data_IF_870770333977
#
_entry.id   IF_870770333977
#
_cell.length_a   1.000
_cell.length_b   1.000
_cell.length_c   1.000
_cell.angle_alpha   90.00
_cell.angle_beta   90.00
_cell.angle_gamma   90.00
#
_symmetry.space_group_name_H-M   'P 1'
#
loop_
_entity.id
_entity.type
_entity.pdbx_description
1 polymer ?
#
# COMPACT_ATOMS: atom_id res chain seq x y z
N UNK A 1 1.01 -11.30 12.13
CA UNK A 1 0.72 -9.51 12.92
C UNK A 1 0.77 -8.81 11.12
N UNK A 2 0.15 -9.40 9.96
CA UNK A 2 0.46 -8.51 9.05
C UNK A 2 -0.06 -6.91 8.81
N UNK A 3 0.57 -5.96 9.25
CA UNK A 3 0.46 -5.06 9.70
C UNK A 3 -0.21 -4.16 8.54
N UNK A 4 -1.14 -4.67 7.38
CA UNK A 4 -1.68 -3.98 6.80
C UNK A 4 -3.13 -3.51 6.88
N UNK A 5 -3.30 -2.18 6.56
CA UNK A 5 -5.03 -2.25 6.21
C UNK A 5 -5.94 -1.60 7.64
N UNK A 6 -5.10 -0.89 8.59
CA UNK A 6 -6.10 -0.50 9.22
C UNK A 6 -5.81 1.71 9.65
N UNK A 7 -5.32 2.47 8.24
CA UNK A 7 -4.50 3.23 8.12
C UNK A 7 -5.04 4.65 8.15
N UNK A 8 -6.59 4.41 7.42
CA UNK A 8 -7.90 5.17 6.65
C UNK A 8 -8.20 6.37 7.44
N UNK A 9 -7.88 6.27 8.53
CA UNK A 9 -8.30 7.24 9.33
C UNK A 9 -6.83 8.19 10.03
N UNK A 10 -5.84 7.56 9.84
CA UNK A 10 -4.61 7.95 10.17
C UNK A 10 -3.67 9.65 9.33
N UNK A 11 -4.15 9.29 7.69
CA UNK A 11 -3.74 10.27 6.78
C UNK A 11 -4.91 11.58 7.03
N UNK A 12 -3.89 12.82 7.29
CA UNK A 12 -5.12 13.63 6.39
C UNK A 12 -5.65 13.77 5.04
N UNK A 13 -6.99 14.33 5.70
CA UNK A 13 -7.40 14.24 3.86
C UNK A 13 -6.88 15.35 2.86
N UNK A 14 -6.94 14.95 1.73
CA UNK A 14 -6.10 15.15 0.81
C UNK A 14 -4.75 14.85 0.13
N UNK A 15 -4.53 14.14 0.91
CA UNK A 15 -3.23 13.30 0.37
C UNK A 15 -3.42 11.64 -0.24
N UNK A 16 -2.45 11.41 -0.46
CA UNK A 16 -2.65 10.30 -0.88
C UNK A 16 -1.23 9.84 -0.84
N UNK A 17 -0.99 8.57 -0.07
CA UNK A 17 0.76 8.19 0.33
C UNK A 17 0.56 7.02 -0.78
N UNK A 18 2.03 7.27 -0.87
CA UNK A 18 2.78 6.67 -2.55
C UNK A 18 3.86 5.57 -2.16
N UNK A 19 4.54 5.67 -0.62
CA UNK A 19 5.47 5.03 0.17
C UNK A 19 5.43 3.84 1.09
N UNK A 20 6.01 3.22 1.76
CA UNK A 20 5.44 2.79 3.22
C UNK A 20 5.80 3.73 4.16
N UNK A 21 5.02 3.14 5.38
CA UNK A 21 5.48 4.59 6.36
C UNK A 21 6.53 4.16 6.76
N UNK A 22 7.78 4.15 7.82
CA UNK A 22 8.55 4.04 8.38
C UNK A 22 8.68 4.98 9.29
N UNK A 23 9.04 3.83 10.70
CA UNK A 23 9.64 4.39 12.11
C UNK A 23 11.06 4.95 12.31
N UNK A 24 11.74 6.10 12.49
CA UNK A 24 12.78 5.98 12.70
C UNK A 24 12.76 6.84 14.39
N UNK A 25 14.13 6.23 14.86
CA UNK A 25 14.61 6.24 16.29
C UNK A 25 16.43 6.73 16.10
N UNK A 26 16.49 7.51 16.94
CA UNK A 26 17.97 7.65 17.33
C UNK A 26 18.42 7.28 18.40
N UNK A 27 19.39 6.65 19.27
CA UNK A 27 19.86 6.54 20.46
C UNK A 27 20.39 7.60 20.73
N UNK A 28 20.93 9.35 20.12
CA UNK A 28 21.69 10.00 20.51
C UNK A 28 20.87 10.65 21.59
N UNK A 29 21.75 11.45 23.04
CA UNK A 29 21.05 12.02 23.75
C UNK A 29 20.66 13.73 23.67
N UNK A 30 21.35 14.08 21.98
CA UNK A 30 20.22 15.49 21.54
C UNK A 30 19.89 15.24 19.83
N UNK A 31 19.84 15.72 19.23
CA UNK A 31 19.00 16.19 17.99
C UNK A 31 20.01 15.13 17.08
N UNK A 32 19.35 14.72 15.99
CA UNK A 32 20.18 13.68 15.24
C UNK A 32 19.89 13.88 14.17
N UNK A 33 20.45 14.63 13.00
CA UNK A 33 20.45 14.39 11.81
C UNK A 33 20.42 13.26 10.61
N UNK A 34 19.17 13.28 9.96
CA UNK A 34 19.05 11.25 9.14
C UNK A 34 19.17 11.83 7.84
N UNK A 35 19.15 11.09 6.81
CA UNK A 35 19.17 11.08 5.50
C UNK A 35 18.44 10.11 5.47
N UNK A 36 17.27 10.26 4.84
CA UNK A 36 16.12 9.02 4.43
C UNK A 36 15.71 8.83 2.86
N UNK A 37 15.44 7.65 2.35
CA UNK A 37 15.43 7.23 1.35
C UNK A 37 14.21 6.17 1.82
N UNK A 38 12.99 6.44 0.76
CA UNK A 38 11.93 5.69 0.16
C UNK A 38 11.57 5.79 -1.18
N UNK A 39 11.36 4.03 -0.96
CA UNK A 39 10.36 3.68 -2.39
C UNK A 39 9.34 4.55 -2.43
N UNK A 40 8.70 4.90 -3.63
CA UNK A 40 7.32 5.44 -3.72
C UNK A 40 6.92 4.44 -5.11
N UNK A 41 5.50 4.66 -5.43
CA UNK A 41 4.43 3.89 -6.71
C UNK A 41 4.81 4.92 -7.56
N UNK A 42 5.18 6.40 -7.55
CA UNK A 42 5.02 7.05 -8.73
C UNK A 42 5.67 6.61 -10.02
N UNK A 43 4.48 6.59 -11.09
CA UNK A 43 5.02 6.92 -12.41
C UNK A 43 5.90 8.37 -12.94
N UNK A 44 6.17 8.62 -12.54
CA UNK A 44 6.93 9.81 -12.23
C UNK A 44 8.25 9.69 -13.79
N UNK A 45 7.50 10.54 -15.00
CA UNK A 45 8.77 10.86 -15.56
C UNK A 45 9.74 12.06 -15.29
N UNK A 46 10.86 12.58 -15.05
CA UNK A 46 11.54 13.39 -14.53
C UNK A 46 10.92 14.70 -15.02
N UNK A 47 9.55 14.71 -15.81
CA UNK A 47 9.96 15.89 -16.37
C UNK A 47 8.84 17.17 -15.59
N UNK A 48 9.39 17.68 -14.70
CA UNK A 48 9.37 19.46 -14.52
C UNK A 48 8.15 19.92 -13.85
N UNK A 49 6.92 19.01 -13.10
CA UNK A 49 5.78 18.75 -12.79
C UNK A 49 5.46 18.39 -11.47
N UNK A 50 6.26 17.32 -11.50
CA UNK A 50 5.44 16.41 -10.21
C UNK A 50 6.04 17.16 -9.11
N UNK A 51 7.18 17.39 -9.00
CA UNK A 51 7.58 17.96 -7.72
C UNK A 51 6.79 18.31 -6.79
N UNK A 52 5.64 19.22 -7.08
CA UNK A 52 5.38 20.34 -6.30
C UNK A 52 3.68 20.07 -5.56
N UNK A 53 3.42 18.66 -5.88
CA UNK A 53 2.79 17.87 -5.10
C UNK A 53 3.48 16.90 -4.39
N UNK A 54 4.73 16.50 -4.56
CA UNK A 54 5.45 15.80 -3.52
C UNK A 54 5.40 16.18 -2.08
N UNK A 55 4.48 15.54 -1.41
CA UNK A 55 5.58 15.90 0.50
C UNK A 55 5.94 14.69 1.35
N UNK A 56 6.42 15.05 2.07
CA UNK A 56 7.03 14.12 3.18
C UNK A 56 5.61 14.66 4.26
N UNK A 57 5.13 13.42 4.62
CA UNK A 57 4.29 13.70 6.40
C UNK A 57 5.18 12.89 7.49
N UNK A 58 5.00 13.42 8.18
CA UNK A 58 5.87 13.14 9.79
C UNK A 58 4.44 12.85 11.00
N UNK A 59 4.97 12.40 11.97
CA UNK A 59 4.39 12.13 12.61
C UNK A 59 5.41 11.97 14.50
N UNK A 60 5.62 13.03 15.42
CA UNK A 60 6.40 12.78 16.27
C UNK A 60 5.80 11.74 16.99
N UNK A 61 6.15 10.59 17.56
CA UNK A 61 6.05 9.87 18.89
C UNK A 61 6.39 10.11 19.92
N UNK A 62 5.58 10.73 20.89
CA UNK A 62 5.52 10.59 22.41
C UNK A 62 6.33 9.65 23.01
N UNK A 63 6.73 9.81 24.10
CA UNK A 63 7.67 9.48 24.91
C UNK A 63 6.72 8.81 25.68
N UNK A 64 5.73 7.79 26.06
CA UNK A 64 5.34 7.78 26.87
C UNK A 64 5.57 7.05 28.07
N UNK A 65 6.09 7.38 29.70
CA UNK A 65 6.45 6.91 30.71
C UNK A 65 5.70 5.83 30.78
N UNK A 66 5.66 4.36 30.55
CA UNK A 66 5.28 3.33 30.99
C UNK A 66 5.83 2.84 31.81
N UNK A 67 5.99 3.49 33.07
CA UNK A 67 5.94 2.59 34.81
C UNK A 67 7.43 1.54 34.46
N UNK A 68 6.91 0.51 34.84
CA UNK A 68 8.25 -0.57 35.65
C UNK A 68 8.97 -1.40 34.53
N UNK A 69 7.97 -0.74 33.38
CA UNK A 69 8.16 -1.45 31.94
C UNK A 69 9.20 -1.21 30.90
N UNK A 70 10.01 0.74 31.72
CA UNK A 70 10.66 1.39 30.46
C UNK A 70 9.52 2.12 29.66
N UNK A 71 10.34 2.86 29.08
CA UNK A 71 9.60 3.73 27.91
C UNK A 71 8.82 3.33 26.96
N UNK A 72 7.78 3.69 26.62
CA UNK A 72 7.00 3.01 25.34
C UNK A 72 7.04 4.17 24.18
N UNK A 73 7.36 4.21 23.17
CA UNK A 73 6.92 5.05 22.18
C UNK A 73 5.95 4.92 21.34
N UNK A 74 4.62 5.47 21.44
CA UNK A 74 3.77 5.90 21.05
C UNK A 74 3.38 6.86 20.13
N UNK A 75 2.57 6.62 18.52
CA UNK A 75 2.76 8.07 17.68
C UNK A 75 1.45 9.06 18.93
N UNK A 76 2.57 9.97 19.56
CA UNK A 76 1.53 10.85 20.00
C UNK A 76 -0.20 11.31 19.93
N UNK A 77 -0.44 10.88 18.30
CA UNK A 77 -1.88 11.06 17.45
C UNK A 77 -1.40 10.28 16.12
N UNK A 78 -2.27 9.67 16.41
CA UNK A 78 -2.13 8.95 14.17
C UNK A 78 -2.25 10.06 13.46
N UNK A 79 -1.64 10.98 13.38
CA UNK A 79 -2.46 12.26 12.55
C UNK A 79 0.04 12.34 11.99
N UNK A 80 -0.45 12.42 10.88
CA UNK A 80 0.52 12.38 9.99
C UNK A 80 0.86 13.98 9.07
N UNK A 81 1.13 14.60 9.58
CA UNK A 81 1.55 16.44 9.21
C UNK A 81 2.55 16.49 7.86
N UNK A 82 1.96 17.41 7.12
CA UNK A 82 3.21 17.88 5.78
C UNK A 82 4.05 18.45 6.54
N UNK A 83 5.43 18.13 6.45
CA UNK A 83 6.73 18.57 6.90
C UNK A 83 6.95 19.26 5.98
N UNK A 84 6.64 20.73 6.13
CA UNK A 84 7.83 22.21 5.52
C UNK A 84 8.86 22.41 5.32
N UNK A 85 8.94 22.97 3.99
CA UNK A 85 10.49 23.59 3.81
C UNK A 85 11.94 22.04 3.92
N UNK A 86 11.43 21.40 3.47
CA UNK A 86 12.24 20.39 3.14
C UNK A 86 12.83 20.36 1.36
N UNK A 87 14.10 19.75 1.46
CA UNK A 87 14.90 20.02 0.27
C UNK A 87 14.90 18.45 -0.04
N UNK A 88 13.58 17.90 -0.77
CA UNK A 88 13.67 16.45 -0.94
C UNK A 88 14.19 16.48 -2.43
N UNK A 89 14.41 15.18 -2.66
CA UNK A 89 15.39 14.44 -4.14
C UNK A 89 14.05 13.35 -4.58
N UNK A 90 13.38 13.75 -5.78
CA UNK A 90 13.32 12.55 -6.34
C UNK A 90 13.67 11.80 -7.46
N UNK A 91 13.79 10.98 -7.71
CA UNK A 91 14.27 9.69 -8.68
C UNK A 91 12.71 9.26 -8.84
N UNK A 92 13.36 8.23 -10.23
CA UNK A 92 12.47 7.21 -10.51
C UNK A 92 12.16 6.45 -9.63
N UNK A 93 11.13 5.92 -8.58
CA UNK A 93 10.45 5.57 -7.87
C UNK A 93 11.38 5.28 -6.43
N UNK A 94 12.41 6.31 -6.09
CA UNK A 94 13.04 7.19 -4.74
C UNK A 94 12.60 8.00 -4.59
N UNK A 95 12.44 8.63 -3.30
CA UNK A 95 12.35 10.00 -2.75
C UNK A 95 13.39 10.08 -1.31
N UNK A 96 14.01 11.02 -1.48
CA UNK A 96 15.14 11.19 -0.68
C UNK A 96 15.12 12.64 0.30
N UNK A 97 15.58 12.62 1.13
CA UNK A 97 15.65 14.15 2.29
C UNK A 97 16.28 14.01 3.29
N UNK A 98 16.75 14.97 3.49
CA UNK A 98 17.34 14.69 5.37
C UNK A 98 16.63 15.84 6.08
N UNK A 99 16.26 15.53 7.31
CA UNK A 99 15.82 15.82 8.68
C UNK A 99 16.70 15.61 10.06
N UNK A 100 16.41 16.84 10.94
CA UNK A 100 16.49 16.43 12.44
C UNK A 100 15.68 16.16 13.05
N UNK A 101 16.14 14.76 14.27
CA UNK A 101 15.30 14.00 14.38
C UNK A 101 15.33 14.49 15.85
N UNK A 102 14.55 15.15 16.52
CA UNK A 102 14.32 15.11 18.34
C UNK A 102 13.96 14.25 18.68
N UNK A 103 12.93 13.25 18.47
CA UNK A 103 12.09 12.24 18.73
C UNK A 103 11.83 11.13 17.85
N UNK A 104 11.90 10.28 18.48
CA UNK A 104 11.13 8.52 17.58
C UNK A 104 10.41 9.51 16.52
N UNK A 105 10.11 8.91 15.23
CA UNK A 105 9.37 9.64 14.69
C UNK A 105 8.71 8.67 13.43
N UNK A 106 7.14 8.67 12.67
CA UNK A 106 6.97 8.06 11.89
C UNK A 106 7.19 9.15 10.87
N UNK A 107 7.85 8.93 9.15
CA UNK A 107 7.55 9.52 8.04
C UNK A 107 6.87 8.11 6.91
N UNK A 108 6.24 9.56 5.75
CA UNK A 108 5.84 8.64 4.94
C UNK A 108 6.06 10.06 3.52
N UNK A 109 5.84 9.13 2.43
CA UNK A 109 5.79 9.94 1.19
C UNK A 109 4.07 10.03 0.67
N UNK A 110 3.90 10.79 0.39
CA UNK A 110 2.53 11.41 -0.24
C UNK A 110 2.30 12.18 -1.09
N UNK A 111 1.28 12.42 -1.82
CA UNK A 111 0.46 13.18 -3.05
C UNK A 111 -0.22 14.25 -2.74
N UNK A 112 0.25 15.94 -2.80
CA UNK A 112 -0.98 16.33 -2.13
C UNK A 112 -1.88 16.24 -3.26
N UNK A 113 -3.64 15.91 -3.13
CA UNK A 113 -4.70 16.17 -4.00
C UNK A 113 -5.59 17.53 -3.75
N UNK A 114 -4.75 17.92 -4.93
CA UNK A 114 -5.28 19.04 -5.73
C UNK A 114 -6.51 19.69 -6.10
N UNK A 115 -7.77 20.29 -5.65
CA UNK A 115 -9.74 19.86 -6.52
C UNK A 115 -9.03 19.84 -8.09
N UNK A 116 -9.65 19.76 -8.60
CA UNK A 116 -9.60 19.93 -10.21
C UNK A 116 -8.09 18.90 -10.83
N UNK A 117 -7.00 18.41 -9.97
CA UNK A 117 -5.69 18.22 -10.50
C UNK A 117 -5.81 16.38 -11.32
N UNK A 118 -5.23 16.16 -11.88
CA UNK A 118 -5.33 15.30 -12.77
C UNK A 118 -4.95 14.41 -11.22
N UNK A 119 -5.64 12.68 -11.36
CA UNK A 119 -4.50 11.91 -10.80
C UNK A 119 -3.03 11.30 -11.14
N UNK A 120 -2.13 11.72 -10.52
CA UNK A 120 -0.62 10.61 -10.37
C UNK A 120 -0.77 9.80 -10.73
N UNK A 121 0.21 9.55 -12.28
CA UNK A 121 0.39 7.65 -12.47
C UNK A 121 0.85 7.30 -11.16
N UNK A 122 0.03 5.84 -10.79
CA UNK A 122 0.74 5.14 -9.75
C UNK A 122 1.11 3.48 -10.49
N UNK A 123 2.43 3.24 -10.22
CA UNK A 123 2.74 2.16 -10.86
C UNK A 123 2.37 0.98 -9.50
N UNK A 124 1.64 0.16 -9.71
CA UNK A 124 0.22 -0.64 -8.98
C UNK A 124 1.01 -2.35 -9.61
N UNK A 125 0.49 -3.41 -8.63
CA UNK A 125 1.30 -4.42 -8.46
C UNK A 125 -0.78 -5.19 -8.72
N UNK A 126 -1.53 -5.87 -9.11
CA UNK A 126 -2.31 -6.76 -9.21
C UNK A 126 -1.33 -8.19 -8.64
N UNK A 127 -1.63 -8.88 -7.22
CA UNK A 127 -1.04 -9.89 -6.90
C UNK A 127 -2.67 -10.85 -6.78
N UNK A 128 -2.15 -12.28 -7.45
CA UNK A 128 -3.01 -12.75 -7.38
C UNK A 128 -2.32 -14.47 -7.02
N UNK A 129 -3.23 -15.14 -5.47
CA UNK A 129 -2.89 -16.26 -4.32
C UNK A 129 -3.72 -16.95 -4.75
N UNK A 130 -3.31 -18.61 -4.99
CA UNK A 130 -4.11 -19.60 -5.28
C UNK A 130 -3.39 -20.65 -4.33
N UNK A 131 -3.70 -21.65 -4.46
CA UNK A 131 -3.43 -23.03 -3.78
C UNK A 131 -2.85 -23.81 -4.66
N UNK A 132 -1.46 -24.47 -3.83
CA UNK A 132 -1.08 -25.30 -4.85
C UNK A 132 -1.75 -26.10 -4.66
N UNK A 133 -2.43 -27.20 -5.78
CA UNK A 133 -2.97 -28.24 -6.10
C UNK A 133 -1.63 -29.11 -6.40
N UNK A 134 -1.52 -30.31 -5.61
CA UNK A 134 -0.87 -31.10 -5.73
C UNK A 134 -1.56 -32.33 -6.97
N UNK A 135 -0.74 -32.70 -8.21
CA UNK A 135 -1.74 -33.07 -9.21
C UNK A 135 -2.51 -34.92 -8.47
N UNK A 136 -1.90 -35.11 -7.29
CA UNK A 136 -2.60 -36.67 -6.85
C UNK A 136 -3.88 -36.20 -6.12
N UNK A 137 -4.09 -35.26 -5.70
CA UNK A 137 -5.34 -34.85 -5.11
C UNK A 137 -6.52 -34.64 -5.78
N UNK A 138 -7.55 -35.48 -6.11
CA UNK A 138 -8.46 -35.93 -7.04
C UNK A 138 -9.90 -35.42 -6.49
N UNK A 139 -9.71 -34.83 -5.63
CA UNK A 139 -10.82 -33.86 -4.56
C UNK A 139 -10.76 -32.78 -4.17
N UNK A 140 -10.37 -31.73 -4.62
CA UNK A 140 -10.22 -30.20 -4.18
C UNK A 140 -12.12 -29.44 -4.27
N UNK A 141 -12.77 -29.73 -3.63
CA UNK A 141 -13.99 -29.18 -3.42
C UNK A 141 -14.10 -27.75 -3.19
N UNK A 142 -13.13 -26.68 -2.77
CA UNK A 142 -13.14 -25.54 -2.73
C UNK A 142 -12.15 -24.86 -2.82
N UNK A 143 -11.41 -23.87 -3.52
CA UNK A 143 -10.31 -23.21 -3.45
C UNK A 143 -10.65 -21.79 -3.38
N UNK A 144 -10.11 -20.63 -2.49
CA UNK A 144 -10.16 -19.49 -2.63
C UNK A 144 -9.17 -18.99 -3.37
N UNK A 145 -9.35 -17.96 -4.38
CA UNK A 145 -8.06 -17.45 -5.08
C UNK A 145 -8.61 -15.90 -4.49
N UNK A 146 -7.80 -15.35 -4.01
CA UNK A 146 -7.23 -13.52 -3.33
C UNK A 146 -6.41 -12.80 -4.41
N UNK A 147 -7.10 -11.95 -4.71
CA UNK A 147 -7.00 -10.64 -5.81
C UNK A 147 -6.50 -9.78 -4.80
N UNK A 148 -5.44 -8.95 -4.80
CA UNK A 148 -5.15 -8.03 -4.07
C UNK A 148 -4.17 -6.73 -5.08
N UNK A 149 -4.94 -5.56 -5.34
CA UNK A 149 -3.87 -4.40 -5.76
C UNK A 149 -3.15 -3.44 -4.75
N UNK A 150 -1.93 -3.34 -4.96
CA UNK A 150 -1.19 -2.75 -4.02
C UNK A 150 -0.16 -1.77 -5.17
N UNK A 151 0.35 -1.09 -4.22
CA UNK A 151 1.31 -0.45 -4.49
C UNK A 151 2.86 -0.89 -5.41
N UNK A 152 3.41 -1.04 -6.32
CA UNK A 152 4.15 -1.42 -7.25
C UNK A 152 5.98 -1.25 -6.24
N UNK A 153 5.98 -1.67 -5.12
CA UNK A 153 6.92 -1.26 -3.97
C UNK A 153 7.55 -2.55 -3.35
N UNK A 154 8.88 -3.01 -3.62
CA UNK A 154 9.28 -4.17 -3.49
C UNK A 154 9.04 -5.01 -1.83
N UNK A 155 8.83 -3.44 -0.80
CA UNK A 155 8.11 -3.80 0.75
C UNK A 155 6.88 -4.58 0.52
N UNK A 156 6.11 -4.15 -0.40
CA UNK A 156 4.45 -4.64 -0.34
C UNK A 156 4.74 -5.88 -1.29
N UNK A 157 5.61 -6.12 -1.91
CA UNK A 157 5.25 -7.73 -2.50
C UNK A 157 6.09 -8.76 -1.89
N UNK A 158 6.96 -8.06 -0.92
CA UNK A 158 7.33 -8.99 0.12
C UNK A 158 6.53 -9.55 1.11
N UNK A 159 5.50 -8.14 1.60
CA UNK A 159 4.43 -8.63 2.46
C UNK A 159 3.48 -9.93 2.16
N UNK A 160 2.88 -9.57 0.76
CA UNK A 160 2.25 -10.40 -0.11
C UNK A 160 2.37 -11.78 -0.44
N UNK A 161 3.63 -12.27 -0.51
CA UNK A 161 4.87 -13.03 -0.17
C UNK A 161 4.80 -14.01 0.90
N UNK A 162 4.71 -12.95 1.84
CA UNK A 162 5.39 -13.93 2.92
C UNK A 162 3.72 -14.28 3.87
N UNK A 163 2.61 -13.35 3.68
CA UNK A 163 1.37 -13.96 3.56
C UNK A 163 0.88 -15.02 2.85
N UNK A 164 1.46 -15.19 1.86
CA UNK A 164 1.34 -16.66 0.34
C UNK A 164 2.20 -17.96 1.31
N UNK A 165 3.47 -17.28 1.57
CA UNK A 165 4.09 -18.64 1.90
C UNK A 165 3.70 -19.09 3.51
N UNK A 166 2.92 -18.67 4.43
CA UNK A 166 2.24 -18.75 5.86
C UNK A 166 1.29 -19.96 5.51
N UNK A 167 0.44 -19.71 4.37
CA UNK A 167 -0.34 -20.19 3.99
C UNK A 167 -0.42 -21.27 2.92
N UNK A 168 0.53 -21.64 2.57
CA UNK A 168 0.65 -22.65 1.25
C UNK A 168 0.58 -22.26 -0.42
N UNK A 169 0.01 -20.74 -0.56
CA UNK A 169 -0.41 -20.25 -1.43
C UNK A 169 0.77 -20.06 -2.96
N UNK A 170 0.58 -20.32 -3.87
CA UNK A 170 1.56 -19.51 -4.90
C UNK A 170 0.87 -18.44 -5.09
N UNK A 171 1.96 -17.36 -5.52
CA UNK A 171 1.41 -15.74 -6.07
C UNK A 171 1.90 -15.72 -7.19
N UNK A 172 1.04 -15.22 -8.25
CA UNK A 172 1.33 -14.54 -9.24
C UNK A 172 1.47 -12.94 -9.39
N UNK A 173 2.45 -12.31 -10.03
CA UNK A 173 2.14 -10.31 -9.97
C UNK A 173 2.71 -9.95 -11.46
N UNK A 174 1.43 -9.16 -11.40
CA UNK A 174 0.90 -8.77 -13.05
C UNK A 174 1.08 -6.98 -12.56
N UNK A 175 2.44 -6.25 -13.40
CA UNK A 175 2.88 -4.57 -13.48
C UNK A 175 1.75 -4.07 -14.43
N UNK A 176 1.35 -2.75 -13.40
CA UNK A 176 0.55 -2.10 -14.45
C UNK A 176 0.38 -0.73 -14.23
N UNK A 177 0.20 0.71 -14.62
CA UNK A 177 -0.26 1.61 -14.52
C UNK A 177 -1.04 2.33 -14.10
N UNK A 178 -1.57 2.66 -13.11
CA UNK A 178 -3.03 3.29 -12.72
C UNK A 178 -2.70 4.44 -12.61
N UNK A 179 -3.51 5.38 -13.87
CA UNK A 179 -4.12 6.73 -14.09
C UNK A 179 -5.28 7.76 -13.94
N UNK A 180 -6.40 5.88 -13.26
CA UNK A 180 -7.68 6.59 -12.89
C UNK A 180 -8.38 6.61 -11.67
N UNK A 181 -9.67 6.81 -11.28
CA UNK A 181 -9.74 6.75 -10.26
C UNK A 181 -10.29 4.96 -9.37
N UNK A 182 -10.21 4.27 -10.40
CA UNK A 182 -11.12 2.77 -10.16
C UNK A 182 -10.31 2.15 -11.10
N UNK A 183 -10.09 1.03 -10.52
CA UNK A 183 -9.48 -0.41 -11.00
C UNK A 183 -10.64 -1.75 -10.68
N UNK A 184 -10.83 -2.38 -12.34
CA UNK A 184 -11.84 -3.17 -12.03
C UNK A 184 -10.57 -4.25 -12.76
N UNK A 185 -11.02 -5.66 -11.67
CA UNK A 185 -10.82 -6.90 -11.60
C UNK A 185 -12.06 -7.44 -11.80
N UNK A 186 -11.98 -8.43 -13.55
CA UNK A 186 -12.82 -9.40 -13.75
C UNK A 186 -12.33 -10.32 -13.69
N UNK A 187 -13.35 -11.65 -13.42
CA UNK A 187 -12.69 -12.64 -13.13
C UNK A 187 -13.85 -13.72 -14.50
N UNK A 188 -13.18 -14.44 -15.31
CA UNK A 188 -14.35 -15.14 -16.58
C UNK A 188 -13.89 -16.37 -16.29
N UNK A 189 -15.14 -16.78 -15.68
CA UNK A 189 -15.42 -18.53 -15.76
C UNK A 189 -15.24 -18.94 -16.92
N UNK A 190 -14.34 -19.99 -17.09
CA UNK A 190 -14.18 -20.63 -18.46
C UNK A 190 -15.41 -21.68 -18.32
N UNK A 191 -15.60 -22.60 -18.95
CA UNK A 191 -17.37 -23.40 -19.33
C UNK A 191 -15.68 -24.87 -18.99
N UNK A 192 -16.73 -25.92 -17.94
CA UNK A 192 -17.65 -25.68 -17.63
C UNK A 192 -18.06 -25.26 -16.67
N UNK A 193 -17.32 -24.64 -15.93
CA UNK A 193 -17.24 -24.32 -14.13
C UNK A 193 -18.06 -22.92 -14.00
N UNK A 194 -18.57 -22.62 -14.48
CA UNK A 194 -19.48 -21.11 -13.83
C UNK A 194 -20.28 -20.87 -13.40
N UNK A 195 -20.64 -22.35 -12.72
CA UNK A 195 -21.89 -22.15 -11.63
C UNK A 195 -21.09 -22.62 -10.20
N UNK A 196 -19.86 -22.86 -9.93
CA UNK A 196 -19.20 -23.80 -8.69
C UNK A 196 -18.25 -22.29 -7.96
N UNK A 197 -18.19 -20.81 -9.01
CA UNK A 197 -17.53 -19.98 -7.78
C UNK A 197 -18.46 -18.55 -7.32
N UNK A 198 -18.07 -18.85 -5.69
CA UNK A 198 -18.65 -17.03 -5.13
C UNK A 198 -17.62 -16.11 -5.17
N UNK A 199 -18.40 -15.03 -5.31
CA UNK A 199 -16.73 -14.06 -5.72
C UNK A 199 -17.33 -13.30 -4.53
N UNK A 200 -16.43 -13.11 -3.33
CA UNK A 200 -16.74 -12.26 -2.09
C UNK A 200 -15.69 -11.14 -2.41
N UNK A 201 -15.94 -9.99 -1.46
CA UNK A 201 -15.38 -8.59 -1.55
C UNK A 201 -14.79 -8.60 -0.04
N UNK A 202 -13.47 -8.38 0.49
CA UNK A 202 -13.05 -7.60 1.66
C UNK A 202 -12.39 -6.16 1.28
N UNK A 203 -13.17 -5.05 1.90
CA UNK A 203 -12.74 -4.11 1.43
C UNK A 203 -13.45 -2.80 0.75
N UNK A 204 -13.16 -1.50 0.80
CA UNK A 204 -13.80 -0.14 0.47
C UNK A 204 -14.17 0.19 -1.03
N UNK A 205 -14.42 -0.77 -1.67
CA UNK A 205 -14.78 -0.27 -3.15
C UNK A 205 -16.07 -0.92 -3.57
N UNK A 206 -16.46 -0.47 -5.28
CA UNK A 206 -17.43 -1.12 -6.24
C UNK A 206 -16.78 -2.20 -6.53
N UNK A 207 -17.89 -3.42 -6.33
CA UNK A 207 -17.98 -4.67 -7.13
C UNK A 207 -18.17 -4.12 -8.44
N UNK A 208 -18.02 -3.95 -9.60
CA UNK A 208 -18.45 -4.05 -11.00
C UNK A 208 -18.26 -5.89 -11.40
N UNK A 209 -18.79 -6.64 -10.36
CA UNK A 209 -19.06 -7.81 -10.59
C UNK A 209 -20.11 -7.96 -11.84
N UNK A 210 -20.34 -8.13 -13.23
CA UNK A 210 -21.43 -8.32 -13.99
C UNK A 210 -21.70 -9.48 -13.69
N UNK A 211 -22.97 -10.11 -13.33
CA UNK A 211 -23.06 -11.36 -13.64
C UNK A 211 -23.99 -11.53 -14.43
N UNK A 212 -23.64 -11.26 -15.39
CA UNK A 212 -24.27 -11.60 -16.77
C UNK A 212 -24.60 -13.57 -16.74
N UNK A 213 -25.84 -14.40 -16.05
CA UNK A 213 -26.19 -15.18 -16.50
C UNK A 213 -26.73 -14.78 -17.99
N UNK A 214 -26.05 -15.45 -18.77
CA UNK A 214 -26.82 -15.91 -20.16
C UNK A 214 -27.92 -16.88 -20.02
N UNK A 215 -29.19 -16.67 -18.88
CA UNK A 215 -30.53 -17.52 -19.70
C UNK A 215 -30.58 -16.67 -20.76
N UNK A 216 -30.31 -17.18 -21.76
CA UNK A 216 -30.70 -17.12 -22.99
C UNK A 216 -32.19 -18.18 -23.10
N UNK A 217 -33.16 -17.44 -21.94
CA UNK A 217 -34.53 -17.87 -22.70
C UNK A 217 -35.31 -17.18 -23.51
N UNK A 218 -35.01 -18.08 -24.47
CA UNK A 218 -35.68 -17.57 -26.18
C UNK A 218 -36.08 -19.26 -26.79
#
# INVERSE_FOLDING_TARGET
MGAAMHYSQTFPQGYTVVSPICFVSCRSRGPCRVSLTFPHALDATPDTTTPSRLVILSSATAKVDAGSQGPFFSPSERVLDPLDDIDFKVDRGLARFQTELCHPSLFAVAVRDTPGSIPLPLRCCLYVLYPVIEPTVSMVTGFDVEAYVGMNIPTVATAVMSWAEQHDLKMEETHFVMSGEHVTVSADLLPPHQTDWDVSRRGDGKVCGTYTSNKCQA
#
